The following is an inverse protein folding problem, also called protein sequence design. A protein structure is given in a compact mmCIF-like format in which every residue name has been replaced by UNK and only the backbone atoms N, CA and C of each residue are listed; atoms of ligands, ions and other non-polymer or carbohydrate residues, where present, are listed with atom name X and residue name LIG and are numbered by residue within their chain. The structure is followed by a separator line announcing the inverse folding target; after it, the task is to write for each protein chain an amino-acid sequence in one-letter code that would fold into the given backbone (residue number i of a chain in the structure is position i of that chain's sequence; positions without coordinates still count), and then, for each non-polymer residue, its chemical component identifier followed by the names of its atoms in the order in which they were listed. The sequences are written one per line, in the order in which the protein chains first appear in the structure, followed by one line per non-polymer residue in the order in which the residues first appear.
data_IF_107770282773
#
_entry.id   IF_107770282773
#
_cell.length_a   1.000
_cell.length_b   1.000
_cell.length_c   1.000
_cell.angle_alpha   90.00
_cell.angle_beta   90.00
_cell.angle_gamma   90.00
#
_symmetry.space_group_name_H-M   'P 1'
#
loop_
_entity.id
_entity.type
_entity.pdbx_description
1 polymer ?
#
# COMPACT_ATOMS: atom_id res chain seq x y z
N UNK A 1 2.99 26.35 21.77
CA UNK A 1 4.17 25.51 21.46
C UNK A 1 4.57 24.46 22.72
N UNK A 2 4.48 25.02 23.94
CA UNK A 2 4.91 24.06 24.80
C UNK A 2 3.93 22.95 24.92
N UNK A 3 3.28 22.53 24.62
CA UNK A 3 2.04 21.16 24.69
C UNK A 3 2.09 20.37 23.22
N UNK A 4 2.80 20.40 22.19
CA UNK A 4 2.99 19.86 21.20
C UNK A 4 4.55 19.12 21.15
N UNK A 5 5.36 19.33 21.96
CA UNK A 5 6.47 18.33 21.64
C UNK A 5 6.21 17.13 22.81
N UNK A 6 5.66 17.47 23.97
CA UNK A 6 5.24 16.34 24.52
C UNK A 6 4.26 15.15 24.01
N UNK A 7 3.38 15.58 23.40
CA UNK A 7 2.15 14.92 21.93
C UNK A 7 3.04 14.28 21.15
N UNK A 8 3.77 14.60 20.77
CA UNK A 8 4.93 14.36 19.68
C UNK A 8 5.71 13.06 20.25
N UNK A 9 6.45 13.41 21.32
CA UNK A 9 7.09 12.20 22.06
C UNK A 9 5.74 11.01 22.38
N UNK A 10 5.01 11.35 23.11
CA UNK A 10 3.77 10.80 23.39
C UNK A 10 3.84 9.69 22.16
N UNK A 11 3.59 10.02 20.52
CA UNK A 11 3.11 9.31 19.32
C UNK A 11 4.25 8.45 19.27
N UNK A 12 5.17 9.20 19.02
CA UNK A 12 6.60 8.35 18.83
C UNK A 12 6.74 6.89 20.07
N UNK A 13 6.95 7.43 20.53
CA UNK A 13 6.95 6.22 22.44
C UNK A 13 5.77 5.04 21.80
N UNK A 14 4.76 5.64 21.68
CA UNK A 14 3.36 4.66 20.92
C UNK A 14 3.57 3.62 19.96
N UNK A 15 4.46 4.61 18.88
CA UNK A 15 5.04 3.62 17.69
C UNK A 15 6.20 2.78 17.99
N UNK A 16 6.68 3.10 18.95
CA UNK A 16 7.89 2.13 19.28
C UNK A 16 7.06 0.77 19.88
N UNK A 17 6.04 1.17 21.26
CA UNK A 17 5.89 0.02 21.85
C UNK A 17 4.62 -0.64 20.71
N UNK A 18 4.43 -0.21 19.68
CA UNK A 18 3.68 -0.54 18.24
C UNK A 18 4.36 -1.76 17.64
N UNK A 19 5.61 -1.47 17.21
CA UNK A 19 6.47 -1.98 16.40
C UNK A 19 7.20 -3.04 17.34
N UNK A 20 7.58 -2.97 18.44
CA UNK A 20 8.22 -3.86 19.23
C UNK A 20 7.46 -5.01 19.81
N UNK A 21 5.87 -4.91 19.05
CA UNK A 21 4.85 -6.25 19.64
C UNK A 21 4.32 -6.42 18.31
N UNK A 22 4.54 -6.28 17.18
CA UNK A 22 4.69 -6.50 16.10
C UNK A 22 5.70 -6.80 15.56
N UNK A 23 6.71 -6.72 15.52
CA UNK A 23 8.09 -7.63 14.73
C UNK A 23 9.07 -8.04 15.60
N UNK A 24 9.77 -9.29 15.54
CA UNK A 24 10.90 -10.08 16.33
C UNK A 24 11.70 -9.12 16.40
N UNK A 25 12.19 -9.08 18.15
CA UNK A 25 13.23 -7.90 18.19
C UNK A 25 14.74 -8.20 17.62
N UNK A 26 14.92 -9.35 16.91
CA UNK A 26 16.18 -9.47 15.97
C UNK A 26 16.12 -8.78 14.39
N UNK A 27 14.76 -8.22 14.55
CA UNK A 27 14.29 -7.47 13.15
C UNK A 27 14.60 -5.88 13.18
N UNK A 28 14.49 -5.74 14.24
CA UNK A 28 14.25 -4.08 14.79
C UNK A 28 14.69 -3.08 15.95
N UNK A 29 15.88 -3.81 15.95
CA UNK A 29 16.19 -3.42 17.53
C UNK A 29 17.04 -2.25 17.30
N UNK A 30 17.64 -2.21 16.02
CA UNK A 30 18.39 -0.84 15.59
C UNK A 30 17.46 0.39 15.46
N UNK A 31 16.98 -0.10 14.56
CA UNK A 31 14.78 1.16 14.38
C UNK A 31 14.54 1.31 15.70
N UNK A 32 14.10 0.77 16.47
CA UNK A 32 13.43 0.77 17.82
C UNK A 32 14.35 1.45 19.06
N UNK A 33 15.57 0.85 18.86
CA UNK A 33 16.70 1.84 19.71
C UNK A 33 17.12 3.20 19.28
N UNK A 34 16.98 3.62 18.06
CA UNK A 34 17.15 4.87 17.16
C UNK A 34 15.54 5.51 17.65
N UNK A 35 14.27 5.23 17.28
CA UNK A 35 12.96 6.04 17.80
C UNK A 35 13.37 6.15 18.72
N UNK A 36 13.78 5.00 20.24
CA UNK A 36 13.75 5.42 21.54
C UNK A 36 14.33 6.82 21.40
N UNK A 37 15.82 6.76 21.52
CA UNK A 37 16.61 7.71 21.40
C UNK A 37 16.13 9.15 20.94
N UNK A 38 15.80 9.44 19.97
CA UNK A 38 14.51 10.34 19.26
C UNK A 38 13.94 10.96 19.65
N UNK A 39 12.93 9.74 20.74
CA UNK A 39 11.76 10.22 21.20
C UNK A 39 12.30 11.02 22.93
N UNK A 40 13.53 10.73 23.47
CA UNK A 40 14.33 11.02 24.57
C UNK A 40 14.88 12.33 23.90
N UNK A 41 15.93 12.66 22.77
CA UNK A 41 16.45 13.67 22.28
C UNK A 41 14.89 14.73 22.25
N UNK A 42 13.85 14.49 21.82
CA UNK A 42 12.90 15.16 21.31
C UNK A 42 12.05 15.75 22.95
N UNK A 43 12.13 15.16 23.99
CA UNK A 43 11.09 15.68 25.31
C UNK A 43 12.41 16.41 25.91
N UNK A 44 14.05 15.74 25.65
CA UNK A 44 15.13 16.41 26.66
C UNK A 44 15.44 18.18 26.27
N UNK A 45 15.38 18.37 24.91
CA UNK A 45 15.74 19.68 24.34
C UNK A 45 14.47 20.95 25.32
N UNK A 46 13.58 20.69 24.64
CA UNK A 46 12.44 21.58 25.42
C UNK A 46 12.96 21.94 26.98
N UNK A 47 13.42 20.58 27.96
CA UNK A 47 12.95 20.47 29.15
C UNK A 47 14.79 21.49 29.12
N UNK A 48 15.27 21.23 28.30
CA UNK A 48 16.94 22.20 28.36
C UNK A 48 16.95 23.84 28.22
N UNK A 49 15.90 23.82 26.92
CA UNK A 49 15.56 25.50 27.11
C UNK A 49 14.92 26.25 27.89
N UNK A 50 14.29 25.38 28.91
CA UNK A 50 13.19 25.48 30.09
C UNK A 50 14.57 25.73 31.29
N UNK A 51 15.21 24.57 31.56
CA UNK A 51 16.17 24.84 32.56
C UNK A 51 17.24 26.11 32.47
N UNK A 52 17.47 26.75 30.88
CA UNK A 52 18.59 27.11 30.22
C UNK A 52 18.17 28.79 30.73
N UNK A 53 16.61 29.05 30.15
CA UNK A 53 15.78 30.29 30.13
C UNK A 53 15.46 30.55 31.65
N UNK A 54 14.80 29.31 32.77
CA UNK A 54 15.10 29.87 34.21
C UNK A 54 16.25 30.30 34.64
N UNK A 55 17.58 29.70 34.11
CA UNK A 55 18.70 29.76 35.06
C UNK A 55 19.34 30.97 34.50
N UNK A 56 18.50 32.28 33.17
CA UNK A 56 19.19 33.11 33.03
C UNK A 56 18.39 34.42 33.13
N UNK A 57 17.24 34.13 33.61
CA UNK A 57 16.41 35.08 34.35
C UNK A 57 16.89 35.61 35.36
N UNK A 58 17.14 36.93 35.51
CA UNK A 58 17.86 37.95 36.81
C UNK A 58 17.17 37.71 38.04
N UNK A 59 15.46 37.61 38.03
CA UNK A 59 15.18 37.43 39.47
C UNK A 59 15.21 36.57 39.67
N UNK A 60 15.42 35.65 38.87
CA UNK A 60 15.35 33.49 39.92
C UNK A 60 16.90 33.49 40.33
N UNK A 61 17.95 33.95 39.70
CA UNK A 61 19.15 33.96 39.55
C UNK A 61 19.51 34.34 41.14
N UNK A 62 18.86 35.38 41.79
CA UNK A 62 19.09 36.18 42.83
C UNK A 62 18.68 35.26 44.34
N UNK A 63 17.59 34.45 43.95
CA UNK A 63 16.78 33.74 44.95
C UNK A 63 17.56 32.24 44.75
N UNK A 64 18.13 32.00 43.92
CA UNK A 64 18.86 30.44 44.07
C UNK A 64 20.20 30.74 44.37
N UNK A 65 21.25 31.45 44.12
CA UNK A 65 22.28 32.20 44.88
C UNK A 65 23.61 31.20 43.44
N UNK A 66 22.88 30.91 42.73
CA UNK A 66 23.60 30.27 41.79
C UNK A 66 23.94 30.97 40.22
N UNK A 67 25.04 31.85 40.58
CA UNK A 67 25.58 32.77 39.04
C UNK A 67 26.36 32.05 38.74
N UNK A 68 25.27 31.15 37.78
CA UNK A 68 26.14 30.88 35.95
C UNK A 68 26.78 31.34 35.61
N UNK A 69 28.16 31.62 34.95
CA UNK A 69 29.08 32.60 34.34
C UNK A 69 28.54 32.96 32.51
N UNK A 70 28.53 33.75 32.20
CA UNK A 70 28.18 33.92 30.85
C UNK A 70 28.36 33.14 29.59
N UNK A 71 29.44 32.55 29.84
CA UNK A 71 30.23 31.67 29.09
C UNK A 71 29.71 30.36 28.76
N UNK A 72 29.34 30.14 30.20
CA UNK A 72 28.44 28.64 30.02
C UNK A 72 26.98 28.86 29.44
N UNK A 73 26.22 30.07 29.54
CA UNK A 73 25.13 30.00 28.86
C UNK A 73 25.22 30.10 27.66
N UNK A 74 26.17 30.16 26.69
CA UNK A 74 25.97 30.68 25.19
C UNK A 74 26.63 29.25 24.84
N UNK A 75 27.58 28.11 25.78
CA UNK A 75 27.59 27.24 25.36
C UNK A 75 26.23 26.43 25.60
N UNK A 76 25.34 26.54 26.45
CA UNK A 76 24.19 25.92 26.28
C UNK A 76 23.62 25.74 25.35
N UNK A 77 23.06 27.47 25.03
CA UNK A 77 22.86 27.86 23.43
C UNK A 77 22.72 27.08 22.10
N UNK A 78 24.16 27.15 22.19
CA UNK A 78 24.53 26.43 20.84
C UNK A 78 24.54 24.94 20.93
N UNK A 79 24.21 24.01 21.95
CA UNK A 79 24.31 23.01 22.17
C UNK A 79 23.02 22.13 21.63
N UNK A 80 22.03 23.05 22.50
CA UNK A 80 20.36 23.03 22.12
C UNK A 80 20.68 23.45 20.56
N UNK A 81 21.18 24.16 19.80
CA UNK A 81 20.33 24.49 18.22
C UNK A 81 21.29 23.35 18.08
N UNK A 82 22.76 22.70 18.10
CA UNK A 82 23.19 21.76 17.47
C UNK A 82 22.37 20.61 17.68
N UNK A 83 21.56 20.02 18.26
CA UNK A 83 20.94 19.03 19.15
C UNK A 83 19.50 19.32 18.26
N UNK A 84 19.22 19.85 18.53
CA UNK A 84 17.90 20.43 16.98
C UNK A 84 18.38 20.47 15.53
N UNK A 85 19.37 20.86 15.01
CA UNK A 85 19.82 20.71 13.53
C UNK A 85 20.41 19.33 13.15
N UNK A 86 20.30 18.88 14.18
CA UNK A 86 21.41 17.16 14.56
C UNK A 86 19.12 16.64 14.08
N UNK A 87 18.83 17.11 14.97
CA UNK A 87 17.53 15.82 15.22
C UNK A 87 17.03 16.17 13.39
N UNK A 88 16.83 17.46 13.29
CA UNK A 88 15.87 17.88 11.97
C UNK A 88 17.17 16.73 10.79
N UNK A 89 18.09 17.07 10.67
CA UNK A 89 19.26 16.66 9.71
C UNK A 89 19.05 14.90 9.70
N UNK A 90 18.19 13.94 11.04
CA UNK A 90 18.25 12.64 11.27
C UNK A 90 17.11 12.65 10.61
N UNK A 91 15.90 13.05 10.52
CA UNK A 91 14.70 12.83 10.39
C UNK A 91 14.72 13.30 9.26
N UNK A 92 15.09 14.32 8.71
CA UNK A 92 15.39 14.29 6.60
C UNK A 92 16.04 13.52 6.16
N UNK A 93 16.31 12.23 7.07
CA UNK A 93 17.38 11.27 5.99
C UNK A 93 18.76 11.46 5.77
N UNK A 94 19.35 12.68 6.21
CA UNK A 94 20.68 13.23 5.47
C UNK A 94 21.74 13.02 6.44
N UNK A 95 21.70 12.18 7.55
CA UNK A 95 22.53 12.08 8.44
C UNK A 95 22.03 10.21 8.69
N UNK A 96 22.82 9.05 8.41
CA UNK A 96 22.43 7.83 8.57
C UNK A 96 22.96 6.73 7.80
N UNK A 97 23.10 5.76 7.79
CA UNK A 97 23.79 4.63 6.44
C UNK A 97 23.11 4.74 5.53
N UNK A 98 23.74 4.64 4.82
CA UNK A 98 23.01 4.73 3.53
C UNK A 98 22.13 3.66 2.53
N UNK A 99 21.90 2.86 3.36
CA UNK A 99 20.66 1.68 3.33
C UNK A 99 19.31 2.93 3.68
N UNK A 100 19.40 3.82 3.96
CA UNK A 100 18.05 4.34 4.35
C UNK A 100 17.06 4.64 3.23
N UNK A 101 16.89 4.04 2.20
CA UNK A 101 15.98 4.21 1.41
C UNK A 101 14.81 3.52 1.46
N UNK A 102 14.98 2.26 2.35
CA UNK A 102 13.69 1.27 2.72
C UNK A 102 13.15 1.97 3.87
N UNK A 103 13.49 3.15 4.67
CA UNK A 103 12.88 3.70 5.46
C UNK A 103 11.33 4.08 5.03
N UNK A 104 11.44 4.95 3.69
CA UNK A 104 10.23 5.41 3.37
C UNK A 104 9.04 4.18 3.11
N UNK A 105 9.82 3.15 3.11
CA UNK A 105 9.10 1.83 2.61
C UNK A 105 8.21 1.03 3.97
N UNK A 106 9.52 1.68 5.31
CA UNK A 106 8.91 1.13 6.60
C UNK A 106 7.63 2.16 7.05
N UNK A 107 7.78 3.39 7.08
CA UNK A 107 6.91 4.43 7.13
C UNK A 107 5.52 4.30 6.03
N UNK A 108 6.09 4.00 4.87
CA UNK A 108 4.72 3.89 4.01
C UNK A 108 3.53 2.21 4.67
N UNK A 109 5.12 1.48 4.79
CA UNK A 109 4.34 0.21 5.42
C UNK A 109 3.45 0.24 6.73
N UNK A 110 4.13 1.00 7.68
CA UNK A 110 3.60 1.59 8.43
C UNK A 110 2.17 2.70 8.34
N UNK A 111 2.23 3.29 7.70
CA UNK A 111 0.66 4.55 6.95
C UNK A 111 0.23 3.39 6.34
N UNK A 112 0.47 2.15 5.60
CA UNK A 112 -0.27 1.31 5.12
C UNK A 112 -1.26 0.34 6.21
N UNK A 113 -0.26 -0.09 7.15
CA UNK A 113 -0.81 -0.88 8.41
C UNK A 113 -2.09 0.09 9.24
N UNK A 114 -1.98 1.74 8.95
CA UNK A 114 -2.91 1.94 9.68
C UNK A 114 -4.09 2.34 8.63
N UNK A 115 -4.37 1.67 8.02
CA UNK A 115 -5.79 1.50 6.81
C UNK A 115 -5.71 2.53 6.27
N UNK A 116 -4.65 3.22 5.27
CA UNK A 116 -4.75 4.22 4.44
C UNK A 116 -4.46 3.35 3.19
N UNK A 117 -5.26 2.86 2.28
CA UNK A 117 -5.80 2.17 1.24
C UNK A 117 -6.77 2.36 0.65
N UNK A 118 -6.63 3.28 -0.18
CA UNK A 118 -7.87 3.66 -1.25
C UNK A 118 -9.10 2.58 -2.27
N UNK A 119 -9.24 2.10 -1.16
CA UNK A 119 -10.23 0.45 -1.65
C UNK A 119 -11.47 0.70 -2.82
N UNK A 120 -11.94 2.66 -2.40
CA UNK A 120 -12.87 3.06 -3.36
C UNK A 120 -12.90 2.94 -4.63
N UNK A 121 -11.41 2.96 -5.06
CA UNK A 121 -10.80 2.19 -6.58
C UNK A 121 -10.31 1.29 -6.73
N UNK A 122 -10.57 0.36 -6.06
CA UNK A 122 -10.02 -1.09 -6.11
C UNK A 122 -10.93 -1.80 -6.93
N UNK A 123 -12.29 -1.87 -7.28
CA UNK A 123 -12.63 -2.38 -8.13
C UNK A 123 -13.31 -1.73 -9.49
N UNK A 124 -12.43 -1.20 -10.21
CA UNK A 124 -12.24 -0.75 -11.42
C UNK A 124 -10.90 -1.57 -11.49
N UNK A 125 -10.85 -2.79 -12.66
CA UNK A 125 -9.64 -3.44 -13.33
C UNK A 125 -9.36 -2.37 -14.32
N UNK A 126 -8.76 -1.33 -14.32
CA UNK A 126 -8.66 -0.69 -15.91
C UNK A 126 -8.21 -0.74 -16.66
N UNK A 127 -7.63 -1.45 -16.50
CA UNK A 127 -6.63 -2.44 -17.60
C UNK A 127 -7.27 -2.83 -19.01
N UNK A 128 -6.20 -2.43 -19.94
CA UNK A 128 -6.36 -2.09 -21.35
C UNK A 128 -5.27 -2.53 -22.17
N UNK A 129 -5.59 -2.73 -23.32
CA UNK A 129 -4.76 -3.68 -24.28
C UNK A 129 -3.72 -1.97 -24.97
N UNK A 130 -2.80 -2.77 -24.91
CA UNK A 130 -2.08 -1.29 -26.25
C UNK A 130 -1.71 -2.89 -27.37
N UNK A 131 -2.29 -2.46 -28.38
CA UNK A 131 -1.99 -2.90 -30.03
C UNK A 131 -0.43 -2.83 -30.31
N UNK A 132 0.48 -1.88 -30.10
CA UNK A 132 1.70 -1.60 -30.47
C UNK A 132 2.53 -2.10 -29.69
N UNK A 133 2.58 -2.80 -29.11
CA UNK A 133 3.55 -3.66 -28.38
C UNK A 133 3.16 -5.12 -28.38
N UNK A 134 4.27 -6.31 -28.55
CA UNK A 134 4.38 -8.06 -28.16
C UNK A 134 4.20 -8.49 -27.22
N UNK A 135 4.04 -7.53 -25.99
CA UNK A 135 4.52 -8.20 -24.46
C UNK A 135 2.91 -7.33 -24.11
N UNK A 136 2.13 -8.57 -22.97
CA UNK A 136 1.56 -8.27 -22.23
C UNK A 136 0.66 -8.80 -20.91
N UNK A 137 1.26 -8.23 -20.01
CA UNK A 137 1.20 -8.16 -18.51
C UNK A 137 -0.27 -8.54 -18.58
N UNK A 138 -0.49 -9.44 -18.18
CA UNK A 138 -1.48 -10.15 -17.65
C UNK A 138 -1.98 -10.25 -16.08
N UNK A 139 -0.77 -10.52 -15.16
CA UNK A 139 -0.88 -10.27 -13.68
C UNK A 139 0.27 -9.44 -12.94
N UNK A 140 -0.74 -8.50 -12.29
CA UNK A 140 0.45 -7.89 -11.53
C UNK A 140 -0.14 -7.24 -10.05
N UNK A 141 1.20 -7.87 -9.21
CA UNK A 141 0.96 -7.27 -7.93
C UNK A 141 0.36 -6.13 -7.36
N UNK A 142 -0.73 -6.29 -6.51
CA UNK A 142 -1.59 -5.29 -6.18
C UNK A 142 -0.63 -4.31 -5.20
N UNK A 143 0.14 -4.21 -4.83
CA UNK A 143 0.93 -3.26 -3.40
C UNK A 143 2.00 -2.82 -4.70
N UNK A 144 1.59 -2.47 -5.93
CA UNK A 144 2.46 -1.88 -6.68
C UNK A 144 1.12 -1.17 -7.59
N UNK A 145 0.22 0.09 -7.32
CA UNK A 145 -0.92 0.12 -7.66
C UNK A 145 -0.69 1.31 -8.74
N UNK A 146 0.05 1.98 -7.93
CA UNK A 146 0.81 3.27 -8.99
C UNK A 146 1.68 2.86 -10.35
N UNK A 147 2.08 2.24 -10.38
CA UNK A 147 2.54 1.33 -11.59
C UNK A 147 1.73 1.23 -12.30
N UNK A 148 0.96 0.53 -12.07
CA UNK A 148 -0.26 0.07 -12.87
C UNK A 148 -1.34 0.87 -13.21
N UNK A 149 -1.66 1.57 -12.37
CA UNK A 149 -2.37 2.93 -12.86
C UNK A 149 -1.52 3.70 -14.16
N UNK A 150 -0.66 3.83 -13.77
CA UNK A 150 0.55 4.47 -14.86
C UNK A 150 0.32 3.69 -16.53
N UNK A 151 0.52 2.57 -16.05
CA UNK A 151 0.64 1.74 -17.56
C UNK A 151 -0.83 1.50 -18.30
N UNK A 152 -2.27 2.06 -17.58
CA UNK A 152 -3.33 1.66 -17.86
C UNK A 152 -4.18 2.61 -18.22
N UNK A 153 -3.10 4.18 -18.27
CA UNK A 153 -4.18 5.81 -18.21
C UNK A 153 -3.61 5.73 -19.91
N UNK A 154 -3.66 4.71 -20.77
CA UNK A 154 -3.10 5.35 -22.35
C UNK A 154 -3.51 4.16 -23.08
N UNK A 155 -4.63 3.90 -22.56
CA UNK A 155 -5.60 2.97 -23.91
C UNK A 155 -7.31 2.96 -23.43
N UNK A 156 -8.17 2.82 -24.53
CA UNK A 156 -9.77 3.18 -24.33
C UNK A 156 -10.55 1.36 -24.39
N UNK A 157 -11.78 1.14 -23.71
CA UNK A 157 -12.75 -0.10 -24.35
C UNK A 157 -13.91 0.26 -23.10
N UNK A 158 -15.05 -0.59 -23.76
CA UNK A 158 -16.46 -0.92 -23.43
C UNK A 158 -16.69 -2.17 -22.99
N UNK A 159 -17.71 -2.71 -22.46
CA UNK A 159 -18.32 -3.70 -21.61
C UNK A 159 -19.90 -4.75 -21.99
N UNK A 160 -19.72 -5.70 -22.23
CA UNK A 160 -20.98 -6.65 -21.68
C UNK A 160 -20.45 -8.27 -21.11
N UNK A 161 -21.54 -8.97 -20.24
CA UNK A 161 -20.93 -10.06 -19.56
C UNK A 161 -21.15 -11.62 -19.52
N UNK A 162 -20.90 -12.26 -18.93
CA UNK A 162 -20.84 -13.65 -18.14
C UNK A 162 -20.45 -13.71 -17.07
N UNK A 163 -21.50 -14.24 -15.82
CA UNK A 163 -20.42 -13.95 -14.22
C UNK A 163 -19.74 -15.12 -13.54
N UNK A 164 -18.58 -15.00 -13.38
CA UNK A 164 -17.53 -15.61 -12.90
C UNK A 164 -17.42 -16.04 -11.20
N UNK A 165 -18.65 -15.41 -10.73
CA UNK A 165 -18.18 -15.23 -8.90
C UNK A 165 -18.32 -16.58 -8.14
N UNK A 166 -19.09 -17.50 -8.67
CA UNK A 166 -18.96 -18.75 -7.73
C UNK A 166 -17.53 -19.72 -8.21
N UNK A 167 -17.18 -19.58 -9.35
CA UNK A 167 -15.79 -19.99 -9.82
C UNK A 167 -14.76 -19.17 -8.80
N UNK A 168 -15.01 -18.42 -9.05
CA UNK A 168 -13.94 -17.07 -8.23
C UNK A 168 -13.85 -16.94 -6.82
N UNK A 169 -14.86 -17.46 -6.32
CA UNK A 169 -14.85 -16.92 -4.62
C UNK A 169 -16.09 -18.31 -4.14
N UNK A 170 -16.58 -19.28 -4.36
CA UNK A 170 -17.33 -20.57 -4.32
C UNK A 170 -19.04 -19.48 -4.18
N UNK A 171 -19.09 -19.92 -2.87
CA UNK A 171 -20.26 -19.53 -1.87
C UNK A 171 -19.77 -18.34 -0.86
N UNK A 172 -20.16 -17.51 -1.38
CA UNK A 172 -19.54 -16.31 -0.07
C UNK A 172 -20.53 -16.43 1.12
N UNK A 173 -19.80 -16.30 2.57
CA UNK A 173 -20.68 -16.26 3.85
C UNK A 173 -21.53 -15.42 3.91
N UNK A 174 -22.68 -15.08 4.56
CA UNK A 174 -23.46 -13.81 5.40
C UNK A 174 -22.73 -12.70 5.77
N UNK A 175 -21.54 -13.19 6.81
CA UNK A 175 -20.97 -12.35 7.29
C UNK A 175 -20.13 -11.21 6.30
N UNK A 176 -19.65 -11.63 5.10
CA UNK A 176 -19.18 -10.93 3.75
C UNK A 176 -20.07 -10.14 3.28
N UNK A 177 -20.98 -9.58 3.72
CA UNK A 177 -22.48 -8.56 3.65
C UNK A 177 -21.98 -7.81 4.73
N UNK A 178 -21.53 -7.93 5.63
CA UNK A 178 -21.75 -7.03 6.70
C UNK A 178 -20.05 -5.87 6.83
N UNK A 179 -20.12 -4.79 6.54
CA UNK A 179 -19.21 -3.81 6.59
C UNK A 179 -19.03 -3.38 8.25
N UNK A 180 -17.89 -3.67 9.31
CA UNK A 180 -17.95 -3.18 10.52
C UNK A 180 -16.67 -2.27 10.32
N UNK A 181 -17.23 -0.98 11.09
CA UNK A 181 -16.24 -0.13 11.71
C UNK A 181 -16.48 0.64 12.94
N UNK A 182 -15.50 0.43 14.02
CA UNK A 182 -15.20 0.92 14.79
C UNK A 182 -15.00 2.52 15.25
N UNK A 183 -15.45 3.09 15.30
CA UNK A 183 -15.21 4.65 15.68
C UNK A 183 -15.19 5.30 17.50
N UNK A 184 -15.06 4.48 18.15
CA UNK A 184 -15.13 4.29 19.56
C UNK A 184 -13.66 4.97 19.96
N UNK A 185 -12.84 5.47 19.44
CA UNK A 185 -11.47 6.36 19.65
C UNK A 185 -11.86 7.96 18.92
N UNK A 186 -12.90 8.02 18.21
CA UNK A 186 -12.73 8.64 17.32
C UNK A 186 -12.80 8.31 15.82
N UNK A 187 -13.21 9.04 15.00
CA UNK A 187 -12.62 8.94 13.71
C UNK A 187 -12.87 9.97 12.60
N UNK A 188 -12.14 10.57 11.82
CA UNK A 188 -11.99 11.03 10.92
C UNK A 188 -13.42 11.28 10.08
N UNK A 189 -13.82 12.41 9.49
CA UNK A 189 -15.12 12.74 9.04
C UNK A 189 -14.75 12.56 7.31
N UNK A 190 -13.88 12.36 7.01
CA UNK A 190 -13.42 12.29 6.26
C UNK A 190 -13.07 10.35 5.58
N UNK A 191 -12.54 9.63 6.81
CA UNK A 191 -12.37 8.26 6.58
C UNK A 191 -14.03 7.57 6.78
N UNK A 192 -14.64 8.43 7.36
CA UNK A 192 -16.48 7.99 7.61
C UNK A 192 -17.11 7.43 6.80
N UNK A 193 -16.30 9.15 5.55
CA UNK A 193 -17.23 9.37 4.77
C UNK A 193 -16.71 8.13 3.25
N UNK A 194 -15.26 8.12 3.25
CA UNK A 194 -15.03 6.96 2.31
C UNK A 194 -14.93 5.80 2.67
N UNK A 195 -15.38 5.29 4.20
CA UNK A 195 -15.65 4.04 4.38
C UNK A 195 -17.13 3.61 4.25
N UNK A 196 -18.25 4.38 4.18
CA UNK A 196 -19.45 4.75 3.91
C UNK A 196 -19.94 4.27 2.08
N UNK A 197 -19.13 5.11 1.39
CA UNK A 197 -18.59 5.23 -0.21
C UNK A 197 -18.43 3.71 -0.55
N UNK A 198 -17.16 3.22 0.01
CA UNK A 198 -16.33 1.54 -0.02
C UNK A 198 -17.90 0.45 0.17
N UNK A 199 -18.34 0.31 1.79
CA UNK A 199 -19.58 -0.03 1.53
C UNK A 199 -20.04 -0.39 0.89
N UNK A 200 -21.05 0.57 0.03
CA UNK A 200 -21.88 0.90 -0.76
C UNK A 200 -21.64 0.40 -2.33
N UNK A 201 -20.27 0.89 -2.60
CA UNK A 201 -19.81 0.42 -3.84
C UNK A 201 -19.54 -1.30 -3.84
N UNK A 202 -19.11 -1.88 -2.25
CA UNK A 202 -19.09 -2.96 -2.48
C UNK A 202 -20.18 -3.69 -2.00
N UNK A 203 -21.34 -3.55 -1.85
CA UNK A 203 -22.91 -4.13 -2.11
C UNK A 203 -23.23 -4.36 -0.28
N UNK A 204 -22.06 -4.02 0.23
CA UNK A 204 -22.14 -4.27 1.85
C UNK A 204 -23.41 -3.58 2.71
N UNK A 205 -23.26 -4.05 3.73
CA UNK A 205 -24.24 -3.39 4.75
C UNK A 205 -23.14 -2.73 6.06
N UNK A 206 -22.67 -1.44 6.09
CA UNK A 206 -22.42 -0.86 7.24
C UNK A 206 -22.74 -0.49 8.30
N UNK A 207 -22.27 -0.92 9.34
CA UNK A 207 -22.24 -0.53 10.39
C UNK A 207 -21.43 0.06 11.54
N UNK A 208 -21.78 1.00 11.99
CA UNK A 208 -20.47 1.76 12.60
C UNK A 208 -20.97 1.81 14.51
N UNK A 209 -20.03 1.28 15.11
CA UNK A 209 -19.98 1.54 16.52
C UNK A 209 -18.95 2.89 17.34
N UNK A 210 -20.29 3.61 17.92
CA UNK A 210 -19.68 4.87 18.48
C UNK A 210 -19.26 5.00 19.61
N UNK A 211 -18.97 5.85 20.30
CA UNK A 211 -17.60 5.97 21.61
C UNK A 211 -19.20 5.56 22.96
N UNK A 212 -20.42 6.16 22.68
CA UNK A 212 -21.23 5.84 23.64
C UNK A 212 -21.86 4.71 23.37
N UNK A 213 -22.09 3.92 22.63
CA UNK A 213 -22.53 2.93 21.89
C UNK A 213 -22.48 1.82 23.21
N UNK A 214 -23.87 1.41 23.93
CA UNK A 214 -23.42 -0.10 24.49
C UNK A 214 -23.12 -1.12 24.32
N UNK A 215 -22.64 -1.92 25.32
CA UNK A 215 -22.85 -3.50 24.47
C UNK A 215 -24.20 -3.76 24.06
N UNK A 216 -25.11 -4.07 24.58
CA UNK A 216 -26.54 -4.66 23.97
C UNK A 216 -26.68 -3.63 22.85
N UNK A 217 -26.98 -2.43 23.11
CA UNK A 217 -27.18 -1.55 21.74
C UNK A 217 -26.30 -2.17 20.31
N UNK A 218 -25.12 -2.42 20.66
CA UNK A 218 -24.23 -3.06 19.71
C UNK A 218 -24.11 -4.59 19.64
N UNK A 219 -24.52 -5.49 19.84
CA UNK A 219 -25.39 -6.40 19.88
C UNK A 219 -26.44 -6.59 19.17
N UNK A 220 -27.14 -5.64 19.39
CA UNK A 220 -29.12 -5.62 18.76
C UNK A 220 -28.63 -5.04 17.37
N UNK A 221 -27.70 -4.07 17.37
CA UNK A 221 -27.43 -3.86 15.85
C UNK A 221 -26.80 -4.83 14.89
N UNK A 222 -25.54 -5.58 15.29
CA UNK A 222 -24.80 -7.08 14.87
C UNK A 222 -26.33 -7.65 14.23
N UNK A 223 -27.09 -7.76 15.35
CA UNK A 223 -28.12 -8.97 15.05
C UNK A 223 -29.15 -8.08 13.54
N UNK A 224 -29.45 -7.47 13.63
CA UNK A 224 -30.44 -6.68 12.62
C UNK A 224 -29.19 -6.67 11.38
N UNK A 225 -28.32 -6.16 11.60
CA UNK A 225 -26.90 -6.26 10.28
C UNK A 225 -27.26 -7.81 9.82
N UNK A 226 -26.70 -8.67 10.53
CA UNK A 226 -27.11 -9.74 9.90
C UNK A 226 -28.26 -10.33 9.33
N UNK A 227 -29.29 -10.50 10.09
CA UNK A 227 -30.50 -10.08 9.21
C UNK A 227 -30.62 -9.66 7.91
N UNK A 228 -30.72 -8.22 7.48
CA UNK A 228 -29.98 -7.56 6.11
C UNK A 228 -28.74 -8.45 5.06
N UNK A 229 -27.79 -8.57 6.14
CA UNK A 229 -26.54 -9.11 5.15
C UNK A 229 -27.47 -10.94 4.37
N UNK A 230 -27.98 -11.58 5.33
CA UNK A 230 -29.29 -12.58 5.04
C UNK A 230 -30.17 -11.68 3.97
N UNK A 231 -30.22 -11.60 4.11
CA UNK A 231 -31.62 -11.16 3.29
C UNK A 231 -30.48 -10.69 1.71
N UNK A 232 -30.13 -9.92 1.58
CA UNK A 232 -28.81 -9.27 0.49
C UNK A 232 -28.52 -11.08 0.10
N UNK A 233 -27.91 -11.60 0.81
CA UNK A 233 -27.08 -13.04 0.53
C UNK A 233 -27.99 -13.86 -0.06
N UNK A 234 -29.22 -13.66 -0.08
CA UNK A 234 -30.35 -14.69 -0.54
C UNK A 234 -30.68 -13.98 -1.87
N UNK A 235 -31.47 -12.60 -2.07
CA UNK A 235 -30.98 -12.19 -3.03
C UNK A 235 -29.88 -12.49 -4.38
N UNK A 236 -28.85 -12.09 -3.70
CA UNK A 236 -27.35 -12.26 -4.54
C UNK A 236 -27.03 -13.86 -5.17
N UNK A 237 -27.80 -14.40 -4.16
CA UNK A 237 -27.78 -16.22 -4.40
C UNK A 237 -26.10 -16.35 -4.13
N UNK A 238 -25.70 -15.90 -2.53
CA UNK A 238 -24.15 -16.61 -1.94
C UNK A 238 -23.12 -15.64 -3.07
N UNK A 239 -23.48 -15.08 -4.11
CA UNK A 239 -22.43 -14.48 -5.06
C UNK A 239 -21.33 -13.65 -4.15
N UNK A 240 -20.28 -12.92 -4.42
CA UNK A 240 -19.48 -11.76 -3.93
C UNK A 240 -20.47 -10.78 -3.75
N UNK A 241 -20.65 -10.31 -2.83
CA UNK A 241 -21.31 -8.49 -2.92
C UNK A 241 -20.41 -7.41 -3.59
N UNK A 242 -19.13 -7.18 -4.06
CA UNK A 242 -18.28 -7.05 -4.52
C UNK A 242 -17.99 -7.36 -6.19
N UNK A 243 -18.82 -8.15 -6.34
CA UNK A 243 -18.71 -8.88 -8.05
C UNK A 243 -17.60 -9.40 -8.55
N UNK A 244 -17.57 -9.87 -9.85
CA UNK A 244 -16.41 -10.19 -10.68
C UNK A 244 -15.91 -9.77 -11.81
N UNK A 245 -16.58 -7.81 -12.05
CA UNK A 245 -16.60 -7.48 -13.21
C UNK A 245 -15.06 -6.84 -13.53
N UNK A 246 -14.13 -7.42 -12.41
CA UNK A 246 -12.68 -6.97 -12.51
C UNK A 246 -12.05 -8.25 -13.62
N UNK A 247 -12.56 -9.57 -13.09
CA UNK A 247 -12.00 -10.65 -13.93
C UNK A 247 -12.47 -10.87 -15.07
N UNK A 248 -13.41 -10.11 -15.84
CA UNK A 248 -14.30 -10.40 -16.75
C UNK A 248 -13.44 -9.04 -17.90
N UNK A 249 -13.21 -7.64 -17.34
CA UNK A 249 -12.61 -6.60 -18.19
C UNK A 249 -11.21 -8.06 -18.29
N UNK A 250 -10.27 -8.71 -17.25
CA UNK A 250 -9.12 -8.59 -17.36
C UNK A 250 -8.95 -10.17 -18.63
N UNK A 251 -9.95 -11.07 -18.14
CA UNK A 251 -10.07 -11.79 -19.52
C UNK A 251 -10.46 -11.72 -20.85
N UNK A 252 -10.97 -10.50 -21.12
CA UNK A 252 -11.87 -10.26 -22.04
C UNK A 252 -9.38 -9.67 -22.83
N UNK A 253 -9.30 -8.40 -21.67
CA UNK A 253 -7.78 -8.10 -22.34
C UNK A 253 -6.61 -8.84 -22.83
N UNK A 254 -6.92 -10.62 -21.89
CA UNK A 254 -6.27 -12.04 -22.05
C UNK A 254 -6.18 -12.18 -23.71
N UNK A 255 -7.93 -12.49 -24.03
CA UNK A 255 -8.25 -13.06 -24.78
C UNK A 255 -7.42 -12.21 -26.13
N UNK A 256 -7.75 -10.89 -26.02
CA UNK A 256 -7.34 -10.07 -27.62
C UNK A 256 -5.63 -10.03 -26.95
N UNK A 257 -4.79 -10.15 -26.50
CA UNK A 257 -3.43 -10.26 -26.50
C UNK A 257 -2.96 -11.78 -26.96
N UNK A 258 -4.08 -12.94 -26.67
CA UNK A 258 -3.62 -14.23 -27.29
C UNK A 258 -4.09 -14.03 -29.00
N UNK A 259 -5.13 -13.17 -29.11
CA UNK A 259 -5.36 -12.74 -30.43
C UNK A 259 -4.38 -11.87 -31.57
N UNK A 260 -3.73 -10.95 -30.52
CA UNK A 260 -2.54 -10.75 -31.13
C UNK A 260 -1.45 -11.10 -31.54
N UNK A 261 -1.11 -12.21 -30.75
CA UNK A 261 0.11 -13.46 -30.67
C UNK A 261 0.81 -12.73 -29.53
N UNK A 262 0.39 -12.10 -28.56
CA UNK A 262 1.50 -10.81 -27.53
C UNK A 262 1.90 -12.38 -26.53
N UNK A 263 3.17 -12.14 -26.07
CA UNK A 263 3.72 -13.10 -24.92
C UNK A 263 2.70 -12.13 -23.63
N UNK A 264 2.50 -13.36 -22.96
CA UNK A 264 1.94 -13.05 -21.54
C UNK A 264 2.59 -13.24 -20.34
N UNK A 265 3.13 -12.36 -19.96
CA UNK A 265 4.31 -12.06 -18.49
C UNK A 265 3.16 -12.06 -17.22
N UNK A 266 3.55 -12.97 -16.42
CA UNK A 266 3.12 -12.81 -14.77
C UNK A 266 4.24 -12.67 -13.27
N UNK A 267 4.09 -11.86 -13.12
CA UNK A 267 4.89 -11.35 -12.34
C UNK A 267 4.46 -11.79 -10.69
N UNK A 268 5.61 -12.05 -9.66
CA UNK A 268 5.63 -12.86 -8.59
C UNK A 268 6.55 -11.90 -7.87
N UNK A 269 6.06 -12.00 -6.20
CA UNK A 269 6.90 -11.74 -5.46
C UNK A 269 8.07 -11.74 -5.36
N UNK A 270 8.82 -11.12 -4.46
CA UNK A 270 10.69 -11.44 -4.28
C UNK A 270 10.88 -12.39 -4.40
N UNK A 271 11.54 -13.22 -5.02
CA UNK A 271 12.21 -14.49 -4.54
C UNK A 271 11.01 -15.52 -4.72
N UNK A 272 9.84 -15.25 -5.09
CA UNK A 272 8.75 -15.88 -4.64
C UNK A 272 7.80 -17.01 -6.56
N UNK A 273 9.21 -16.50 -7.87
CA UNK A 273 8.46 -16.97 -9.09
C UNK A 273 8.40 -18.75 -8.82
N UNK A 274 7.11 -18.77 -9.38
CA UNK A 274 5.89 -20.09 -9.42
C UNK A 274 5.38 -20.34 -8.46
N UNK A 275 5.88 -19.55 -6.88
CA UNK A 275 5.33 -20.35 -5.89
C UNK A 275 3.36 -20.03 -6.00
N UNK A 276 2.76 -20.61 -5.14
CA UNK A 276 1.13 -19.87 -4.84
C UNK A 276 0.34 -20.23 -5.72
N UNK A 277 0.38 -20.97 -6.58
CA UNK A 277 -0.83 -21.57 -7.75
C UNK A 277 -1.54 -21.75 -7.09
N UNK A 278 -3.19 -22.15 -7.85
CA UNK A 278 -3.68 -23.20 -7.84
C UNK A 278 -4.46 -23.54 -9.14
N UNK A 279 -4.70 -24.63 -8.81
CA UNK A 279 -5.81 -24.96 -10.09
C UNK A 279 -7.71 -23.87 -9.65
N UNK A 280 -7.77 -24.22 -11.25
CA UNK A 280 -9.23 -23.14 -11.02
C UNK A 280 -10.46 -23.83 -10.39
N UNK A 281 -10.13 -25.17 -10.07
CA UNK A 281 -11.33 -25.73 -8.99
C UNK A 281 -11.00 -25.83 -7.60
N UNK A 282 -9.46 -25.30 -7.46
CA UNK A 282 -9.07 -24.93 -6.33
C UNK A 282 -9.96 -23.52 -5.89
N UNK A 283 -10.00 -22.64 -7.01
CA UNK A 283 -10.16 -21.04 -6.52
C UNK A 283 -11.58 -21.25 -5.41
N UNK A 284 -12.59 -22.19 -5.78
CA UNK A 284 -13.28 -22.08 -4.71
C UNK A 284 -13.41 -22.65 -3.31
N UNK A 285 -11.98 -23.27 -3.08
CA UNK A 285 -11.48 -23.74 -1.28
C UNK A 285 -11.09 -22.13 -1.00
N UNK A 286 -11.70 -22.59 0.39
CA UNK A 286 -10.65 -21.41 0.96
C UNK A 286 -9.96 -21.90 1.67
N UNK A 287 -9.56 -23.43 2.00
CA UNK A 287 -8.44 -24.09 2.42
C UNK A 287 -7.34 -23.84 1.60
N UNK A 288 -7.56 -24.33 0.64
CA UNK A 288 -6.27 -24.60 -0.75
C UNK A 288 -5.81 -22.83 -0.69
N UNK A 289 -6.80 -21.80 -0.64
CA UNK A 289 -6.52 -20.42 -0.75
C UNK A 289 -5.83 -20.44 0.80
N UNK A 290 -5.78 -20.85 1.79
CA UNK A 290 -5.25 -20.14 3.07
C UNK A 290 -4.05 -20.43 2.79
N UNK A 291 -3.95 -22.05 2.54
CA UNK A 291 -2.47 -22.70 2.43
C UNK A 291 -1.35 -22.13 1.38
N UNK A 292 -2.13 -21.33 0.16
CA UNK A 292 -1.37 -20.70 -0.81
C UNK A 292 -1.17 -19.86 -0.68
N UNK A 293 -1.46 -18.92 -0.09
CA UNK A 293 -1.21 -17.66 0.53
C UNK A 293 -0.16 -17.65 1.44
N UNK A 294 0.10 -18.55 2.72
CA UNK A 294 1.03 -18.37 3.81
C UNK A 294 2.15 -18.67 3.24
N UNK A 295 2.80 -19.47 1.78
CA UNK A 295 3.76 -19.10 1.43
C UNK A 295 4.32 -18.69 0.13
N UNK A 296 2.97 -18.37 -0.68
CA UNK A 296 2.71 -17.80 -1.85
C UNK A 296 3.23 -16.55 -2.43
N UNK A 297 3.68 -17.01 -4.22
CA UNK A 297 4.10 -15.60 -4.71
C UNK A 297 3.58 -14.67 -5.34
N UNK A 298 2.20 -15.00 -5.54
CA UNK A 298 0.97 -14.74 -6.12
C UNK A 298 -0.31 -13.73 -4.95
N UNK A 299 -0.54 -13.17 -5.23
CA UNK A 299 -1.65 -11.70 -5.03
C UNK A 299 -3.02 -12.39 -4.68
N UNK A 300 -4.19 -12.19 -4.26
CA UNK A 300 -5.22 -12.46 -4.31
C UNK A 300 -5.97 -12.49 -5.45
N UNK A 301 -6.32 -11.72 -6.46
CA UNK A 301 -6.96 -11.65 -7.73
C UNK A 301 -5.39 -12.44 -8.74
N UNK A 302 -4.14 -12.44 -8.38
CA UNK A 302 -3.29 -12.87 -9.40
C UNK A 302 -3.71 -14.51 -8.87
N UNK A 303 -3.60 -14.87 -8.32
CA UNK A 303 -3.81 -17.08 -8.13
C UNK A 303 -4.94 -17.19 -9.13
N UNK A 304 -6.24 -16.17 -9.55
CA UNK A 304 -7.38 -16.36 -10.11
C UNK A 304 -7.14 -16.25 -11.40
N UNK A 305 -6.14 -15.07 -12.20
CA UNK A 305 -5.59 -14.88 -13.16
C UNK A 305 -4.61 -15.81 -13.58
N UNK A 306 -4.13 -16.56 -13.15
CA UNK A 306 -2.77 -17.58 -13.09
C UNK A 306 -3.44 -18.89 -13.47
N UNK A 307 -4.66 -18.91 -12.66
CA UNK A 307 -5.08 -20.29 -12.55
C UNK A 307 -6.09 -20.46 -13.79
N UNK A 308 -6.34 -19.53 -14.45
CA UNK A 308 -7.25 -19.65 -15.93
C UNK A 308 -6.33 -19.27 -16.70
N UNK A 309 -5.27 -19.23 -16.82
CA UNK A 309 -3.98 -19.31 -17.88
C UNK A 309 -3.93 -20.60 -18.39
N UNK A 310 -3.85 -21.20 -16.86
CA UNK A 310 -3.42 -22.96 -16.87
C UNK A 310 -4.42 -23.65 -16.99
N UNK A 311 -5.57 -23.22 -16.81
CA UNK A 311 -6.98 -23.72 -17.18
C UNK A 311 -6.95 -23.97 -18.81
N UNK A 312 -6.64 -23.12 -19.38
CA UNK A 312 -6.86 -22.75 -20.88
C UNK A 312 -5.43 -23.59 -21.75
N UNK A 313 -4.58 -23.69 -20.55
CA UNK A 313 -3.72 -24.04 -21.36
C UNK A 313 -2.67 -22.77 -22.36
N UNK A 314 -2.75 -21.63 -21.65
CA UNK A 314 -2.21 -20.45 -22.62
C UNK A 314 -0.82 -20.32 -21.83
N UNK A 315 0.36 -20.23 -22.96
CA UNK A 315 1.90 -19.97 -22.74
C UNK A 315 2.10 -18.93 -21.74
N UNK A 316 2.70 -18.83 -20.90
CA UNK A 316 2.94 -17.62 -20.14
C UNK A 316 4.44 -17.30 -19.72
N UNK A 317 5.05 -16.30 -19.35
CA UNK A 317 6.50 -15.94 -18.81
C UNK A 317 6.43 -15.74 -17.19
N UNK A 318 7.02 -16.35 -16.34
CA UNK A 318 7.01 -16.06 -15.16
C UNK A 318 8.01 -15.16 -14.99
N UNK A 319 8.00 -13.96 -14.16
CA UNK A 319 9.15 -13.37 -13.64
C UNK A 319 9.28 -12.76 -12.51
N UNK A 320 10.04 -12.24 -12.03
CA UNK A 320 10.30 -11.77 -10.66
C UNK A 320 10.25 -10.67 -10.26
N UNK A 321 9.36 -9.59 -9.72
CA UNK A 321 9.16 -8.13 -9.30
C UNK A 321 10.42 -7.56 -9.24
N UNK A 322 11.70 -8.14 -9.33
CA UNK A 322 13.41 -7.19 -9.27
C UNK A 322 13.72 -7.29 -10.31
N UNK A 323 12.93 -8.05 -11.43
CA UNK A 323 13.24 -7.57 -12.91
C UNK A 323 12.27 -6.80 -13.35
N UNK A 324 11.24 -5.90 -12.28
CA UNK A 324 10.27 -5.35 -13.53
C UNK A 324 10.93 -4.16 -14.33
N UNK A 325 11.89 -3.22 -13.65
CA UNK A 325 12.51 -1.99 -14.37
C UNK A 325 13.38 -2.54 -15.61
N UNK A 326 14.49 -3.70 -15.59
CA UNK A 326 14.88 -4.12 -16.60
C UNK A 326 13.96 -4.73 -17.82
N UNK A 327 12.53 -5.23 -17.14
CA UNK A 327 12.06 -5.47 -18.54
C UNK A 327 10.93 -4.36 -19.09
N UNK A 328 10.54 -3.51 -18.59
CA UNK A 328 10.03 -1.50 -18.91
C UNK A 328 11.06 -1.69 -19.79
N UNK A 329 12.19 -1.11 -19.60
CA UNK A 329 13.48 -0.78 -20.13
C UNK A 329 13.85 -0.63 -21.19
N UNK A 330 13.79 -2.48 -21.40
CA UNK A 330 13.91 -3.21 -22.62
C UNK A 330 12.75 -3.46 -23.66
N UNK A 331 11.63 -2.94 -23.00
CA UNK A 331 10.35 -2.86 -23.82
C UNK A 331 10.40 -1.26 -24.55
N UNK A 332 11.01 -0.33 -23.84
CA UNK A 332 11.29 0.77 -24.70
C UNK A 332 11.83 1.26 -25.57
N UNK A 333 12.56 0.52 -25.43
CA UNK A 333 14.09 0.29 -26.24
C UNK A 333 13.33 -0.17 -28.22
N UNK A 334 12.44 -1.09 -27.60
CA UNK A 334 12.00 -1.36 -29.13
C UNK A 334 11.26 -0.81 -29.68
N UNK A 335 11.12 0.31 -29.27
CA UNK A 335 10.09 1.18 -29.92
C UNK A 335 10.87 2.46 -31.02
N UNK A 336 12.32 2.28 -30.51
CA UNK A 336 13.25 3.04 -31.30
C UNK A 336 13.22 2.71 -32.54
N UNK A 337 12.64 2.90 -33.99
CA UNK A 337 13.69 2.38 -35.35
C UNK A 337 14.94 3.33 -35.09
N UNK A 338 15.85 2.46 -35.15
CA UNK A 338 17.36 3.27 -35.94
C UNK A 338 16.71 3.51 -36.92
N UNK A 339 16.40 4.84 -37.55
CA UNK A 339 16.33 5.09 -38.53
C UNK A 339 18.16 5.48 -39.15
N UNK A 340 18.59 4.54 -39.83
CA UNK A 340 19.66 4.66 -40.19
C UNK A 340 19.64 5.18 -41.66
N UNK A 341 19.97 6.50 -41.70
CA UNK A 341 20.00 7.30 -43.04
C UNK A 341 20.73 7.50 -43.59
N UNK A 342 20.94 6.54 -44.60
CA UNK A 342 22.32 6.15 -45.78
C UNK A 342 22.02 7.36 -46.76
N UNK A 343 23.28 8.83 -45.99
CA UNK A 343 22.65 9.55 -47.14
C UNK A 343 23.43 8.75 -48.89
N UNK A 344 22.46 8.18 -49.42
CA UNK A 344 23.34 8.15 -50.98
C UNK A 344 23.15 9.62 -51.15
N UNK A 345 24.56 10.32 -51.60
CA UNK A 345 25.14 11.04 -52.96
C UNK A 345 24.84 10.70 -54.28
N UNK A 346 23.99 11.97 -54.91
CA UNK A 346 23.20 11.63 -56.01
C UNK A 346 24.74 11.88 -56.95
N UNK A 347 25.17 11.27 -57.71
CA UNK A 347 25.99 11.08 -58.78
C UNK A 347 25.06 11.04 -60.01
N UNK A 348 25.06 12.72 -60.11
CA UNK A 348 24.70 13.22 -61.70
C UNK A 348 25.75 14.36 -62.90
N UNK A 349 26.34 13.60 -63.33
CA UNK A 349 26.99 13.83 -64.16
C UNK A 349 26.66 13.17 -65.46
N UNK A 350 26.19 14.05 -66.63
CA UNK A 350 26.54 13.85 -67.82
C UNK A 350 25.71 13.21 -69.20
N UNK A 351 25.00 14.48 -69.72
CA UNK A 351 24.54 14.42 -71.09
C UNK A 351 23.84 13.24 -71.64
N UNK A 352 22.47 13.86 -72.22
CA UNK A 352 22.50 14.09 -73.21
C UNK A 352 20.94 14.81 -73.63
#
# INVERSE_FOLDING_TARGET
MFLIGPLQSLGMWWAVCKAVHVFSWDEIHWEATFLCITAFLTMMGPLFSAVVWTLSNPSMCFATGLCIEFRTRQLMFASDISIQIFYCLVLCGMIGPQKWSRQSDAFTKLAALDGYGLAAKRIAFPGKINPSTDKCIVSFPGIYSEEWDRAVAAADGEQICECYCKALYGIIPVEAYVSELDASAGIEKQQLAFKRADAKAMGQHLIIKYPHTTFLEWQEEKAKAKRKADELWRQNQGRAPWGCTWFHLWKENVDKAVEQHQSLHVFYFEGRVGAGKLSWEQLSDQEARRKARKCGGLGNSQTAEVAYLEKLDLPYVEQDVTDFNSFISEASVVTSPEIVIEICEPDSKVKL
#
